data_IF_940940966928
#
_entry.id   IF_940940966928
#
_cell.length_a   1.000
_cell.length_b   1.000
_cell.length_c   1.000
_cell.angle_alpha   90.00
_cell.angle_beta   90.00
_cell.angle_gamma   90.00
#
_symmetry.space_group_name_H-M   'P 1'
#
loop_
_entity.id
_entity.type
_entity.pdbx_description
1 polymer ?
#
# COMPACT_ATOMS: atom_id res chain seq x y z
N UNK A 1 7.46 -12.65 -1.72
CA UNK A 1 7.57 -11.54 -0.59
C UNK A 1 7.76 -10.12 -0.90
N UNK A 2 6.70 -8.89 -1.22
CA UNK A 2 6.44 -8.13 -1.65
C UNK A 2 7.30 -7.08 0.03
N UNK A 3 7.82 -5.75 -0.38
CA UNK A 3 7.86 -4.87 0.94
C UNK A 3 7.70 -3.14 0.02
N UNK A 4 6.45 -2.38 0.81
CA UNK A 4 6.05 -1.16 0.10
C UNK A 4 6.48 -0.39 1.23
N UNK A 5 7.07 0.60 1.07
CA UNK A 5 7.30 1.87 1.67
C UNK A 5 6.60 3.32 0.98
N UNK A 6 6.02 4.24 1.64
CA UNK A 6 5.58 5.25 0.94
C UNK A 6 6.33 6.89 1.70
N UNK A 7 5.97 7.68 1.69
CA UNK A 7 6.39 9.27 1.62
C UNK A 7 4.88 9.83 1.71
N UNK A 8 4.28 10.42 2.41
CA UNK A 8 2.78 10.62 2.02
C UNK A 8 2.32 11.59 3.43
N UNK A 9 2.50 13.45 2.81
CA UNK A 9 2.11 14.24 3.86
C UNK A 9 0.61 14.25 4.88
N UNK A 10 0.01 14.06 3.51
CA UNK A 10 -2.15 14.28 3.95
C UNK A 10 -2.16 12.83 4.41
N UNK A 11 -2.61 13.28 5.55
CA UNK A 11 -3.11 12.05 6.66
C UNK A 11 -4.16 11.35 6.40
N UNK A 12 -4.97 11.65 5.67
CA UNK A 12 -6.32 11.31 4.93
C UNK A 12 -5.95 10.34 4.21
N UNK A 13 -5.39 10.68 2.76
CA UNK A 13 -4.44 9.86 2.07
C UNK A 13 -3.33 9.02 2.68
N UNK A 14 -3.00 8.92 3.37
CA UNK A 14 -2.00 8.27 4.10
C UNK A 14 -3.08 7.08 4.73
N UNK A 15 -4.28 7.38 5.46
CA UNK A 15 -5.03 6.92 6.08
C UNK A 15 -5.69 5.81 4.91
N UNK A 16 -5.65 6.31 3.54
CA UNK A 16 -6.52 5.33 2.49
C UNK A 16 -5.23 4.31 1.93
N UNK A 17 -4.07 4.77 1.94
CA UNK A 17 -3.19 4.13 1.85
C UNK A 17 -2.80 2.51 2.89
N UNK A 18 -2.73 3.08 3.80
CA UNK A 18 -2.25 2.04 5.37
C UNK A 18 -3.99 0.96 4.72
N UNK A 19 -5.33 1.81 4.42
CA UNK A 19 -6.16 0.81 4.46
C UNK A 19 -6.33 -0.05 3.17
N UNK A 20 -6.00 0.14 1.95
CA UNK A 20 -5.72 -0.78 1.08
C UNK A 20 -4.78 -1.55 1.01
N UNK A 21 -3.41 -1.41 1.75
CA UNK A 21 -3.03 -2.30 1.73
C UNK A 21 -3.23 -3.45 3.09
N UNK A 22 -4.02 -3.39 3.62
CA UNK A 22 -4.43 -4.23 4.67
C UNK A 22 -5.24 -4.72 3.80
N UNK A 23 -6.26 -4.40 3.44
CA UNK A 23 -7.11 -4.97 2.12
C UNK A 23 -6.54 -6.04 1.06
N UNK A 24 -5.53 -6.35 1.01
CA UNK A 24 -4.32 -6.78 0.06
C UNK A 24 -3.72 -7.91 1.04
N UNK A 25 -3.71 -8.07 2.09
CA UNK A 25 -3.32 -8.69 3.31
C UNK A 25 -1.95 -8.40 3.36
N UNK A 26 -1.64 -7.02 3.23
CA UNK A 26 -0.32 -6.68 3.51
C UNK A 26 -0.22 -6.11 5.29
N UNK A 27 0.45 -6.55 5.96
CA UNK A 27 0.79 -6.55 7.49
C UNK A 27 1.80 -5.39 7.51
N UNK A 28 1.24 -4.52 8.74
CA UNK A 28 2.19 -3.04 8.66
C UNK A 28 3.82 -3.67 9.82
N UNK A 29 4.53 -2.75 9.05
CA UNK A 29 6.21 -3.61 9.78
C UNK A 29 6.31 -1.66 10.54
N UNK A 30 6.12 -0.31 9.80
CA UNK A 30 6.26 0.77 10.34
C UNK A 30 5.39 1.70 10.03
N UNK A 31 5.24 3.15 10.09
CA UNK A 31 4.28 3.98 10.18
C UNK A 31 4.07 4.01 8.46
N UNK A 32 4.72 4.29 8.10
CA UNK A 32 4.72 4.43 6.64
C UNK A 32 5.53 3.27 5.61
N UNK A 33 5.42 1.77 6.03
CA UNK A 33 5.81 0.32 5.87
C UNK A 33 5.18 -0.90 6.05
N UNK A 34 4.73 -1.47 5.21
CA UNK A 34 4.73 -2.69 4.94
C UNK A 34 4.99 -3.74 4.23
N UNK A 35 4.26 -4.78 4.55
CA UNK A 35 5.36 -6.31 4.19
C UNK A 35 3.71 -7.27 3.59
N UNK A 36 4.17 -8.49 2.51
CA UNK A 36 3.04 -9.05 1.94
C UNK A 36 3.72 -10.31 1.15
N UNK A 37 2.99 -11.31 1.62
CA UNK A 37 3.02 -12.29 1.04
C UNK A 37 1.92 -12.90 -0.38
N UNK A 38 2.45 -12.24 -1.61
CA UNK A 38 1.43 -12.00 -2.25
C UNK A 38 1.84 -12.80 -3.70
N UNK A 39 1.01 -13.18 -4.73
CA UNK A 39 1.35 -13.44 -5.90
C UNK A 39 1.81 -11.80 -6.66
N UNK A 40 2.81 -12.05 -7.63
CA UNK A 40 3.03 -10.95 -8.69
C UNK A 40 2.06 -10.49 -9.35
N UNK A 41 0.56 -11.24 -9.33
CA UNK A 41 -1.05 -10.45 -9.85
C UNK A 41 -0.93 -9.65 -9.18
N UNK A 42 -1.07 -9.90 -8.02
CA UNK A 42 -1.75 -9.23 -6.95
C UNK A 42 -0.91 -8.00 -6.86
N UNK A 43 0.42 -7.64 -6.56
CA UNK A 43 1.39 -6.98 -6.46
C UNK A 43 0.78 -5.21 -7.62
N UNK A 44 0.66 -6.40 -8.65
CA UNK A 44 0.89 -5.27 -9.70
C UNK A 44 -0.52 -4.63 -9.50
N UNK A 45 -1.23 -5.33 -9.70
CA UNK A 45 -3.12 -4.54 -9.24
C UNK A 45 -3.40 -3.93 -7.82
N UNK A 46 -2.32 -4.07 -7.44
CA UNK A 46 -2.33 -3.48 -6.10
C UNK A 46 -1.35 -1.71 -5.92
N UNK A 47 -0.44 -1.65 -7.08
CA UNK A 47 0.48 -0.50 -7.51
C UNK A 47 -0.69 0.40 -8.57
N UNK A 48 -0.90 -0.42 -9.43
CA UNK A 48 -1.64 0.63 -10.20
C UNK A 48 -3.38 0.94 -9.79
N UNK A 49 -4.14 0.55 -8.68
CA UNK A 49 -4.67 1.44 -7.49
C UNK A 49 -4.22 2.21 -6.76
N UNK A 50 -2.65 2.51 -6.07
CA UNK A 50 -2.53 3.29 -5.52
C UNK A 50 -1.81 4.26 -5.89
N UNK A 51 -1.86 3.83 -7.32
CA UNK A 51 -0.63 4.73 -8.10
C UNK A 51 -2.33 6.09 -8.75
N UNK A 52 -3.78 5.46 -8.45
CA UNK A 52 -4.72 6.00 -9.16
C UNK A 52 -5.16 6.72 -7.47
N UNK A 53 -4.81 6.35 -6.54
CA UNK A 53 -5.19 6.90 -5.61
C UNK A 53 -4.01 7.55 -4.67
N UNK A 54 -3.00 7.95 -4.98
CA UNK A 54 -2.13 8.95 -4.82
C UNK A 54 -2.03 10.12 -5.83
N UNK A 55 -2.50 9.85 -7.24
CA UNK A 55 -2.48 10.76 -8.86
C UNK A 55 -3.90 11.73 -8.54
N UNK A 56 -4.92 11.24 -7.41
CA UNK A 56 -6.28 12.30 -7.52
C UNK A 56 -5.65 13.05 -6.08
#
# INVERSE_FOLDING_TARGET
>A
MFLVSYDISDDRLRGRVALTLREYGFRRLQKSVYVGEVSRNVAEMLAIELGRLVKG
#
